data_IF_484930424961
#
_entry.id   IF_484930424961
#
_cell.length_a   1.000
_cell.length_b   1.000
_cell.length_c   1.000
_cell.angle_alpha   90.00
_cell.angle_beta   90.00
_cell.angle_gamma   90.00
#
_symmetry.space_group_name_H-M   'P 1'
#
loop_
_entity.id
_entity.type
_entity.pdbx_description
1 polymer ?
#
# COMPACT_ATOMS: atom_id res chain seq x y z
N UNK A 1 7.42 21.86 -24.00
CA UNK A 1 6.60 20.76 -24.13
C UNK A 1 6.31 20.91 -22.59
N UNK A 2 5.17 21.03 -22.61
CA UNK A 2 4.04 21.58 -20.90
C UNK A 2 3.91 19.68 -20.53
N UNK A 3 4.63 19.28 -19.55
CA UNK A 3 3.91 17.94 -19.27
C UNK A 3 2.25 18.35 -18.88
N UNK A 4 1.56 17.29 -19.25
CA UNK A 4 0.04 17.72 -18.70
C UNK A 4 -0.25 17.55 -16.98
N UNK A 5 -0.60 18.36 -16.56
CA UNK A 5 -1.14 18.23 -15.08
C UNK A 5 -2.11 18.35 -15.09
N UNK A 6 -1.66 16.75 -14.57
CA UNK A 6 -2.95 16.05 -14.34
C UNK A 6 -3.65 16.42 -12.67
N UNK A 7 -4.99 16.87 -12.91
CA UNK A 7 -5.73 17.45 -11.81
C UNK A 7 -5.53 16.29 -10.87
N UNK A 8 -5.93 16.95 -9.99
CA UNK A 8 -5.91 15.92 -8.72
C UNK A 8 -7.22 15.82 -8.20
N UNK A 9 -8.22 15.87 -8.82
CA UNK A 9 -9.51 15.35 -8.80
C UNK A 9 -9.50 14.17 -9.59
N UNK A 10 -8.91 13.94 -10.87
CA UNK A 10 -9.14 12.83 -11.88
C UNK A 10 -8.01 11.67 -11.35
N UNK A 11 -6.91 12.04 -10.86
CA UNK A 11 -6.20 10.97 -9.65
C UNK A 11 -6.92 10.55 -8.94
N UNK A 12 -7.81 11.33 -7.87
CA UNK A 12 -8.42 10.59 -6.46
C UNK A 12 -9.37 9.58 -6.88
N UNK A 13 -10.31 9.80 -8.19
CA UNK A 13 -11.37 9.08 -8.86
C UNK A 13 -10.86 7.60 -9.26
N UNK A 14 -8.99 7.61 -10.27
CA UNK A 14 -8.68 6.65 -10.41
C UNK A 14 -8.30 6.01 -9.47
N UNK A 15 -7.71 6.50 -8.05
CA UNK A 15 -7.32 5.74 -7.07
C UNK A 15 -8.77 5.13 -6.70
N UNK A 16 -9.49 5.74 -6.31
CA UNK A 16 -10.92 4.95 -5.47
C UNK A 16 -11.15 3.67 -6.83
N UNK A 17 -11.28 4.04 -7.93
CA UNK A 17 -11.89 2.77 -8.82
C UNK A 17 -10.97 1.96 -9.14
N UNK A 18 -9.89 1.80 -8.90
CA UNK A 18 -8.76 1.06 -8.60
C UNK A 18 -9.21 0.12 -7.15
N UNK A 19 -9.11 0.84 -6.37
CA UNK A 19 -9.37 -0.07 -5.43
C UNK A 19 -10.72 -0.03 -4.41
N UNK A 20 -11.95 0.16 -5.37
CA UNK A 20 -13.07 0.07 -5.35
C UNK A 20 -13.73 -1.80 -5.25
N UNK A 21 -12.59 -2.29 -6.55
CA UNK A 21 -12.88 -3.95 -6.85
C UNK A 21 -12.02 -4.88 -6.30
N UNK A 22 -11.54 -4.12 -4.67
CA UNK A 22 -10.76 -5.18 -3.91
C UNK A 22 -11.47 -6.12 -2.70
N UNK A 23 -11.65 -7.12 -2.66
CA UNK A 23 -12.62 -7.78 -2.27
C UNK A 23 -11.56 -8.91 -1.47
N UNK A 24 -10.40 -9.03 -1.42
CA UNK A 24 -9.22 -9.83 -0.68
C UNK A 24 -8.34 -9.53 -0.56
N UNK A 25 -8.43 -8.57 0.42
CA UNK A 25 -6.93 -7.98 0.80
C UNK A 25 -5.81 -8.63 2.07
N UNK A 26 -4.63 -9.30 1.70
CA UNK A 26 -4.22 -10.88 2.31
C UNK A 26 -2.95 -9.90 3.05
N UNK A 27 -3.16 -9.71 4.36
CA UNK A 27 -0.99 -9.64 4.57
C UNK A 27 -0.17 -10.11 4.93
N UNK A 28 0.26 -10.22 4.10
CA UNK A 28 1.82 -10.94 4.31
C UNK A 28 2.90 -10.62 5.53
N UNK A 29 3.44 -11.61 6.32
CA UNK A 29 4.72 -11.08 7.37
C UNK A 29 4.87 -12.60 7.90
N UNK A 30 6.56 -12.29 7.79
CA UNK A 30 7.17 -13.67 8.38
C UNK A 30 6.93 -14.10 9.13
N UNK A 31 6.97 -13.28 10.19
CA UNK A 31 6.62 -13.69 11.59
C UNK A 31 5.25 -14.85 12.12
N UNK A 32 4.35 -14.62 10.62
CA UNK A 32 3.24 -15.82 10.56
C UNK A 32 3.43 -16.93 9.44
N UNK A 33 4.29 -16.55 8.72
CA UNK A 33 4.50 -17.61 7.53
C UNK A 33 5.30 -18.79 8.62
N UNK A 34 4.48 -20.05 7.73
CA UNK A 34 4.83 -21.82 7.76
C UNK A 34 6.36 -21.62 6.62
N UNK A 35 5.80 -20.57 5.83
CA UNK A 35 6.86 -21.15 4.37
C UNK A 35 7.49 -19.75 3.52
N UNK A 36 8.33 -19.92 2.75
CA UNK A 36 8.83 -18.20 2.15
C UNK A 36 7.84 -17.21 2.17
N UNK A 37 7.92 -15.90 2.47
CA UNK A 37 6.87 -15.14 1.53
C UNK A 37 6.87 -14.96 0.24
N UNK A 38 7.75 -15.05 -0.58
CA UNK A 38 7.39 -15.02 -1.65
C UNK A 38 6.95 -16.50 -2.35
N UNK A 39 7.11 -17.75 -2.01
CA UNK A 39 5.72 -18.14 -2.34
C UNK A 39 4.14 -18.14 -1.71
N UNK A 40 4.39 -17.73 -0.24
CA UNK A 40 2.92 -16.90 0.10
C UNK A 40 2.55 -15.97 -0.77
N UNK A 41 3.43 -14.90 -1.38
CA UNK A 41 2.51 -14.51 -2.69
C UNK A 41 1.98 -14.59 -3.92
N UNK A 42 2.91 -15.68 -4.34
CA UNK A 42 2.41 -16.86 -5.43
C UNK A 42 1.21 -17.50 -4.85
N UNK A 43 0.88 -17.94 -3.89
CA UNK A 43 -0.29 -18.93 -3.67
C UNK A 43 -2.00 -17.70 -3.45
N UNK A 44 -1.73 -16.77 -2.61
CA UNK A 44 -2.37 -15.44 -2.57
C UNK A 44 -3.03 -15.16 -3.75
N UNK A 45 -1.89 -15.25 -4.78
CA UNK A 45 -2.55 -14.42 -5.73
C UNK A 45 -3.32 -15.20 -6.68
N UNK A 46 -2.42 -16.69 -6.84
CA UNK A 46 -3.57 -17.81 -7.28
C UNK A 46 -4.76 -18.06 -7.04
N UNK A 47 -4.68 -18.44 -5.42
CA UNK A 47 -6.21 -18.11 -4.57
C UNK A 47 -7.23 -16.73 -4.71
N UNK A 48 -6.45 -15.47 -6.14
CA UNK A 48 -7.58 -14.46 -6.14
C UNK A 48 -7.43 -13.46 -5.14
N UNK A 49 -6.04 -13.22 -4.75
CA UNK A 49 -5.82 -12.21 -3.50
C UNK A 49 -5.98 -10.47 -4.59
N UNK A 50 -6.74 -9.89 -4.39
CA UNK A 50 -7.31 -8.23 -5.30
C UNK A 50 -5.80 -7.48 -4.78
N UNK A 51 -5.55 -7.84 -3.18
CA UNK A 51 -4.47 -6.65 -2.85
C UNK A 51 -3.46 -7.31 -2.05
N UNK A 52 -2.44 -7.24 -1.85
CA UNK A 52 -1.38 -7.40 -0.61
C UNK A 52 -0.57 -6.54 -0.39
N UNK A 53 -0.37 -6.74 1.23
CA UNK A 53 0.49 -6.31 2.59
C UNK A 53 1.86 -7.05 2.55
N UNK A 54 2.86 -6.49 2.24
CA UNK A 54 4.15 -7.13 2.87
C UNK A 54 4.12 -5.90 4.57
N UNK A 55 3.78 -6.70 5.40
CA UNK A 55 3.93 -5.99 6.60
C UNK A 55 5.56 -7.02 7.34
N UNK A 56 6.47 -6.33 7.89
CA UNK A 56 7.79 -7.20 8.54
C UNK A 56 8.44 -5.93 9.25
N UNK A 57 8.21 -6.24 10.53
CA UNK A 57 8.32 -5.23 12.03
C UNK A 57 10.21 -5.65 12.45
N UNK A 58 10.43 -6.55 11.99
CA UNK A 58 11.70 -6.86 12.54
C UNK A 58 12.86 -7.19 11.90
N UNK A 59 12.48 -6.94 10.33
CA UNK A 59 13.68 -6.72 8.82
C UNK A 59 14.74 -5.55 8.78
N UNK A 60 15.91 -5.87 8.28
CA UNK A 60 16.22 -3.94 8.14
C UNK A 60 15.44 -3.57 7.14
N UNK A 61 15.82 -2.29 6.82
CA UNK A 61 15.77 -1.81 5.91
C UNK A 61 16.11 -2.08 4.12
N UNK A 62 17.15 -2.39 4.23
CA UNK A 62 18.29 -3.30 2.75
C UNK A 62 17.62 -4.27 2.60
N UNK A 63 17.22 -5.26 3.59
CA UNK A 63 16.66 -6.57 3.14
C UNK A 63 15.30 -6.50 2.91
N UNK A 64 14.34 -5.60 3.32
CA UNK A 64 12.77 -5.29 2.96
C UNK A 64 13.02 -4.98 1.79
N UNK A 65 13.61 -3.71 1.16
CA UNK A 65 13.85 -3.26 0.12
C UNK A 65 13.87 -4.11 -1.11
N UNK A 66 15.04 -5.35 -0.68
CA UNK A 66 15.68 -6.29 -1.52
C UNK A 66 13.95 -6.87 -1.90
N UNK A 67 13.19 -7.33 -0.44
CA UNK A 67 11.95 -8.08 -0.60
C UNK A 67 10.53 -7.85 -1.39
N UNK A 68 10.81 -6.43 -1.16
CA UNK A 68 9.59 -5.21 -1.83
C UNK A 68 9.90 -5.74 -3.25
N UNK A 69 11.07 -5.21 -3.67
CA UNK A 69 11.69 -5.28 -5.04
C UNK A 69 10.85 -6.45 -5.72
N UNK A 70 11.43 -7.59 -4.86
CA UNK A 70 10.10 -9.25 -5.64
C UNK A 70 8.65 -9.05 -5.52
N UNK A 71 8.43 -8.74 -4.76
CA UNK A 71 6.84 -8.31 -4.78
C UNK A 71 6.33 -7.37 -5.16
N UNK A 72 7.25 -6.10 -5.72
CA UNK A 72 6.57 -5.42 -6.36
C UNK A 72 6.34 -6.39 -8.19
N UNK A 73 7.55 -6.88 -8.17
CA UNK A 73 8.08 -7.54 -9.62
C UNK A 73 6.81 -8.79 -9.94
N UNK A 74 6.72 -9.19 -8.76
CA UNK A 74 5.50 -10.91 -8.94
C UNK A 74 4.12 -9.90 -8.63
N UNK A 75 3.54 -9.20 -8.36
CA UNK A 75 2.62 -8.49 -8.14
C UNK A 75 1.90 -7.33 -9.60
N UNK A 76 3.06 -6.71 -9.94
CA UNK A 76 3.04 -6.25 -11.71
C UNK A 76 2.11 -7.12 -12.52
N UNK A 77 3.18 -8.05 -12.76
CA UNK A 77 2.66 -9.35 -13.70
C UNK A 77 1.21 -9.81 -13.34
N UNK A 78 0.79 -10.06 -12.00
CA UNK A 78 -0.58 -10.48 -11.53
C UNK A 78 -1.68 -9.89 -12.00
N UNK A 79 -1.25 -8.12 -11.83
CA UNK A 79 -2.18 -7.03 -11.68
C UNK A 79 -2.42 -6.45 -10.34
N UNK A 80 -2.13 -7.52 -9.02
CA UNK A 80 -2.67 -7.34 -7.78
C UNK A 80 -2.24 -5.97 -7.51
N UNK A 81 -2.64 -5.55 -6.46
CA UNK A 81 -2.64 -4.31 -5.80
C UNK A 81 -1.82 -4.61 -4.74
N UNK A 82 -0.31 -3.62 -4.78
CA UNK A 82 0.61 -3.68 -3.96
C UNK A 82 1.25 -2.87 -2.89
N UNK A 83 0.93 -3.22 -1.54
CA UNK A 83 0.45 -2.15 -0.76
C UNK A 83 2.32 -2.64 0.28
N UNK A 84 3.01 -1.68 0.75
CA UNK A 84 3.78 -1.15 1.71
C UNK A 84 3.65 -1.29 2.84
N UNK A 85 4.00 -1.76 4.14
CA UNK A 85 3.37 -1.00 5.65
C UNK A 85 4.60 -0.27 6.28
N UNK A 86 3.98 0.69 6.85
CA UNK A 86 4.69 2.16 7.28
C UNK A 86 6.14 2.31 6.76
N UNK A 87 6.73 1.81 5.68
CA UNK A 87 8.41 2.38 5.27
C UNK A 87 7.83 3.29 4.16
N UNK A 88 7.38 4.50 3.82
CA UNK A 88 7.27 5.26 3.02
C UNK A 88 8.19 5.29 1.83
N UNK A 89 9.31 5.51 2.92
CA UNK A 89 10.66 5.63 0.96
C UNK A 89 10.58 4.32 0.52
N UNK A 90 10.82 3.37 1.27
CA UNK A 90 10.90 2.53 -0.05
C UNK A 90 9.64 1.68 -0.47
N UNK A 91 8.25 2.21 -0.16
CA UNK A 91 7.14 2.29 -0.48
C UNK A 91 7.36 2.98 -1.63
N UNK A 92 8.30 4.62 -2.13
CA UNK A 92 8.17 5.18 -3.17
C UNK A 92 9.18 4.78 -3.87
N UNK A 93 10.30 3.87 -3.32
CA UNK A 93 11.76 3.69 -4.48
C UNK A 93 11.48 2.47 -5.03
N UNK A 94 10.22 1.27 -4.27
CA UNK A 94 10.05 0.12 -4.74
C UNK A 94 8.65 0.53 -6.35
N UNK A 95 8.33 1.41 -6.02
CA UNK A 95 7.09 2.25 -7.03
C UNK A 95 5.92 0.83 -6.73
N UNK A 96 5.66 1.06 -5.16
CA UNK A 96 4.12 0.55 -4.89
C UNK A 96 3.10 0.84 -4.94
N UNK A 97 2.01 0.48 -4.84
CA UNK A 97 0.88 1.10 -5.54
C UNK A 97 -0.10 1.68 -4.20
N UNK A 98 0.57 1.32 -2.91
CA UNK A 98 0.26 2.05 -2.15
C UNK A 98 1.36 1.85 -0.61
N UNK A 99 1.06 2.89 0.21
CA UNK A 99 1.43 2.61 1.54
C UNK A 99 0.21 2.72 2.65
N UNK A 100 0.57 1.89 4.09
CA UNK A 100 -0.23 1.54 4.75
C UNK A 100 0.52 1.57 5.99
N UNK A 101 -0.42 3.15 6.96
CA UNK A 101 0.79 3.13 8.17
C UNK A 101 -0.56 2.95 9.50
N UNK A 102 0.07 2.61 10.69
CA UNK A 102 -0.70 2.74 12.04
C UNK A 102 -0.85 4.31 12.41
N UNK A 103 -1.34 4.32 13.43
CA UNK A 103 -1.98 5.38 14.14
C UNK A 103 -0.31 6.31 14.68
N UNK A 104 0.60 5.38 15.40
CA UNK A 104 1.43 6.01 15.96
C UNK A 104 3.02 5.76 15.03
N UNK A 105 2.63 5.76 13.90
CA UNK A 105 3.79 5.33 12.97
C UNK A 105 4.25 6.90 12.29
N UNK A 106 4.07 7.37 11.20
CA UNK A 106 4.24 8.61 10.64
C UNK A 106 2.79 8.99 10.61
N UNK A 107 3.00 10.83 10.55
CA UNK A 107 2.15 11.87 10.15
C UNK A 107 1.43 11.48 8.72
N UNK A 108 0.40 10.84 8.68
CA UNK A 108 -0.61 10.97 7.32
C UNK A 108 -0.51 12.13 6.16
N UNK A 109 -0.05 13.51 6.67
CA UNK A 109 0.95 14.24 5.77
C UNK A 109 1.90 14.46 5.15
N UNK A 110 3.35 13.94 6.19
CA UNK A 110 4.29 13.61 5.72
C UNK A 110 4.02 12.34 5.11
N UNK A 111 3.50 11.56 5.08
CA UNK A 111 3.39 10.27 4.28
C UNK A 111 2.98 10.55 2.90
N UNK A 112 1.92 11.50 2.36
CA UNK A 112 1.45 12.05 1.63
C UNK A 112 2.35 12.69 0.60
N UNK A 113 3.37 13.34 1.80
CA UNK A 113 4.81 14.59 0.87
C UNK A 113 5.43 13.35 0.12
N UNK A 114 5.88 12.00 1.36
CA UNK A 114 6.83 11.08 0.51
C UNK A 114 6.45 10.42 -1.17
N UNK A 115 4.91 9.39 -0.59
CA UNK A 115 4.52 8.53 -1.65
C UNK A 115 4.28 9.24 -2.75
N UNK A 116 3.64 10.84 -2.72
CA UNK A 116 2.72 10.92 -4.19
C UNK A 116 1.34 11.47 -4.32
N UNK A 117 0.77 11.83 -5.00
CA UNK A 117 -0.97 12.01 -4.40
C UNK A 117 -1.25 10.79 -5.17
N UNK A 118 -0.98 9.81 -6.28
CA UNK A 118 -0.77 8.98 -6.93
C UNK A 118 -0.90 7.49 -6.42
N UNK A 119 -0.61 7.46 -4.86
CA UNK A 119 -0.60 6.09 -4.40
C UNK A 119 -1.82 5.95 -3.75
N UNK A 120 -2.18 4.85 -3.44
CA UNK A 120 -2.58 4.61 -1.77
C UNK A 120 -2.23 4.57 -0.61
N UNK A 121 -3.04 5.70 0.23
CA UNK A 121 -2.82 5.74 1.79
C UNK A 121 -3.79 4.97 2.52
N UNK A 122 -3.57 4.19 3.34
CA UNK A 122 -4.12 2.73 3.93
C UNK A 122 -3.76 3.36 5.24
N UNK A 123 -4.76 3.86 6.36
CA UNK A 123 -4.49 4.25 7.47
C UNK A 123 -5.20 3.77 8.61
N UNK A 124 -4.96 2.64 9.80
CA UNK A 124 -5.00 1.70 10.48
C UNK A 124 -6.36 2.43 11.68
N UNK A 125 -7.77 2.46 11.68
CA UNK A 125 -8.24 3.01 12.60
C UNK A 125 -8.63 2.32 13.51
N UNK A 126 -8.14 2.60 14.92
CA UNK A 126 -8.77 2.01 15.69
C UNK A 126 -9.41 2.79 17.19
N UNK A 127 -10.59 2.48 17.21
CA UNK A 127 -11.95 2.97 17.45
C UNK A 127 -11.30 3.13 19.12
N UNK A 128 -10.69 4.52 20.33
CA UNK A 128 -10.88 4.57 21.15
C UNK A 128 -11.08 6.01 21.17
N UNK A 129 -12.28 7.03 20.37
CA UNK A 129 -12.33 8.32 20.46
C UNK A 129 -11.04 8.74 20.37
N UNK A 130 -11.18 9.17 18.79
CA UNK A 130 -10.90 10.83 18.41
C UNK A 130 -11.80 10.47 16.51
N UNK A 131 -12.92 10.79 16.55
CA UNK A 131 -13.29 11.36 14.81
C UNK A 131 -13.16 12.51 14.46
N UNK A 132 -11.61 12.55 14.01
CA UNK A 132 -11.37 13.61 13.48
C UNK A 132 -12.28 13.49 11.79
N UNK A 133 -12.96 14.36 11.47
CA UNK A 133 -13.89 14.48 10.34
C UNK A 133 -13.37 14.33 8.98
N UNK A 134 -13.65 13.14 8.93
CA UNK A 134 -13.82 12.91 7.09
C UNK A 134 -15.02 14.26 6.48
N UNK A 135 -14.88 15.19 6.45
CA UNK A 135 -15.96 15.83 5.56
C UNK A 135 -15.86 15.15 4.22
N UNK A 136 -16.79 14.38 4.03
CA UNK A 136 -17.19 13.64 2.94
C UNK A 136 -18.39 14.97 2.37
N UNK A 137 -17.82 16.20 1.97
CA UNK A 137 -18.28 17.32 1.07
C UNK A 137 -18.56 16.91 -0.19
N UNK A 138 -19.86 15.95 0.01
CA UNK A 138 -20.38 15.85 -1.69
C UNK A 138 -21.17 17.36 -1.72
N UNK A 139 -20.45 17.74 -2.84
CA UNK A 139 -21.18 18.35 -4.38
C UNK A 139 -21.15 17.87 -5.75
#
# INVERSE_FOLDING_TARGET
MVEPTVDGKDNKTRLFTKFSGVRLYVIISSNLAKKPVLEILEDVIQGGADAVQLREKTMSDSEFLILAREFKKVTHRSKTIFIVNDRAEIAKKVDADGLHIGQSDMDTHRARKIIGSDKILGISTHTNSSGSKSSTRRR
#
